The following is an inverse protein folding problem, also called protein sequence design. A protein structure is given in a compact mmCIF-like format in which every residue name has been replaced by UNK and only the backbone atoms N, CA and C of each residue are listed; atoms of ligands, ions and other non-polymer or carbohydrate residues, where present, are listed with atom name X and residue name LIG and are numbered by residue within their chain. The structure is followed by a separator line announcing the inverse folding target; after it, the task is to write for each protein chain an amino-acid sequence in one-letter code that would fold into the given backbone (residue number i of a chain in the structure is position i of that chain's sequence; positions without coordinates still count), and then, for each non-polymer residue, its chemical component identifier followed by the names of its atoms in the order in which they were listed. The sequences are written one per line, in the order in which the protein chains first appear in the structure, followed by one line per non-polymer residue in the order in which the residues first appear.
data_IF_042692285425
#
_entry.id   IF_042692285425
#
_cell.length_a   1.000
_cell.length_b   1.000
_cell.length_c   1.000
_cell.angle_alpha   90.00
_cell.angle_beta   90.00
_cell.angle_gamma   90.00
#
_symmetry.space_group_name_H-M   'P 1'
#
loop_
_entity.id
_entity.type
_entity.pdbx_description
1 polymer ?
#
# COMPACT_ATOMS: atom_id res chain seq x y z
N UNK A 1 -5.87 45.84 -15.13
CA UNK A 1 -5.93 44.98 -14.31
C UNK A 1 -6.94 43.96 -14.55
N UNK A 2 -7.03 42.59 -15.32
CA UNK A 2 -8.40 41.71 -15.60
C UNK A 2 -7.95 40.93 -14.47
N UNK A 3 -8.64 40.78 -13.91
CA UNK A 3 -8.93 39.98 -12.15
C UNK A 3 -9.59 38.43 -12.17
N UNK A 4 -8.97 37.59 -13.05
CA UNK A 4 -9.41 36.07 -13.19
C UNK A 4 -9.86 35.60 -11.89
N UNK A 5 -10.96 35.87 -11.59
CA UNK A 5 -11.78 35.51 -10.21
C UNK A 5 -12.33 34.10 -10.92
N UNK A 6 -11.59 33.42 -10.85
CA UNK A 6 -12.02 31.77 -10.53
C UNK A 6 -13.30 31.53 -9.78
N UNK A 7 -13.97 30.99 -10.29
CA UNK A 7 -15.55 30.15 -9.97
C UNK A 7 -14.63 29.52 -8.18
N UNK A 8 -15.26 29.33 -7.02
CA UNK A 8 -14.52 29.32 -5.57
C UNK A 8 -14.88 27.38 -5.79
N UNK A 9 -15.34 26.81 -7.02
CA UNK A 9 -15.23 25.50 -7.29
C UNK A 9 -14.30 24.98 -7.87
N UNK A 10 -13.79 26.06 -9.02
CA UNK A 10 -12.41 25.35 -9.82
C UNK A 10 -11.44 25.97 -8.85
N UNK A 11 -10.93 26.44 -7.22
CA UNK A 11 -10.57 27.15 -6.46
C UNK A 11 -10.09 25.81 -5.87
N UNK A 12 -11.42 24.74 -5.14
CA UNK A 12 -11.42 23.43 -4.89
C UNK A 12 -10.80 22.39 -5.60
N UNK A 13 -11.06 22.27 -6.89
CA UNK A 13 -10.52 21.69 -7.91
C UNK A 13 -8.67 21.98 -8.10
N UNK A 14 -8.76 23.09 -8.40
CA UNK A 14 -6.54 23.24 -7.89
C UNK A 14 -6.22 22.50 -7.13
N UNK A 15 -6.96 22.70 -6.08
CA UNK A 15 -6.59 22.16 -4.38
C UNK A 15 -5.81 20.68 -4.44
N UNK A 16 -6.46 19.74 -5.39
CA UNK A 16 -6.73 18.53 -5.74
C UNK A 16 -5.47 18.19 -6.69
N UNK A 17 -4.73 19.37 -7.59
CA UNK A 17 -3.81 18.65 -8.47
C UNK A 17 -2.56 18.35 -7.62
N UNK A 18 -2.32 18.74 -6.73
CA UNK A 18 -1.10 18.42 -6.24
C UNK A 18 -1.06 16.43 -5.47
N UNK A 19 -2.45 16.24 -5.35
CA UNK A 19 -2.87 15.35 -5.22
C UNK A 19 -2.31 14.22 -6.22
N UNK A 20 -2.90 14.46 -7.45
CA UNK A 20 -3.04 14.00 -8.63
C UNK A 20 -1.58 13.58 -9.06
N UNK A 21 -0.81 14.70 -8.97
CA UNK A 21 1.08 14.58 -8.70
C UNK A 21 1.59 13.65 -8.47
N UNK A 22 1.08 13.92 -7.04
CA UNK A 22 1.69 12.44 -5.78
C UNK A 22 1.29 11.44 -5.92
N UNK A 23 -0.14 10.81 -7.20
CA UNK A 23 -0.50 9.43 -7.26
C UNK A 23 0.31 9.24 -8.53
N UNK A 24 0.69 10.45 -9.31
CA UNK A 24 1.45 9.96 -10.37
C UNK A 24 3.25 9.35 -10.06
N UNK A 25 3.49 10.10 -9.33
CA UNK A 25 4.91 9.79 -8.68
C UNK A 25 5.21 8.45 -7.90
N UNK A 26 4.06 8.22 -7.02
CA UNK A 26 3.65 7.02 -6.51
C UNK A 26 3.68 5.48 -7.66
N UNK A 27 2.73 5.96 -9.06
CA UNK A 27 3.35 4.76 -9.71
C UNK A 27 4.14 4.52 -11.05
N UNK A 28 5.00 5.77 -10.76
CA UNK A 28 6.35 5.78 -11.31
C UNK A 28 7.32 4.79 -10.62
N UNK A 29 7.43 5.28 -8.93
CA UNK A 29 8.01 4.35 -8.26
C UNK A 29 7.32 2.90 -7.94
N UNK A 30 6.31 2.48 -8.18
CA UNK A 30 5.71 1.00 -8.40
C UNK A 30 6.39 0.55 -9.79
N UNK A 31 6.27 1.12 -10.50
CA UNK A 31 6.78 -0.12 -12.16
C UNK A 31 7.95 0.42 -11.81
N UNK A 32 9.34 1.35 -11.07
CA UNK A 32 10.63 0.83 -11.10
C UNK A 32 10.87 -0.18 -10.06
N UNK A 33 10.13 -0.46 -9.15
CA UNK A 33 9.94 -1.49 -8.31
C UNK A 33 9.82 -2.75 -8.86
N UNK A 34 9.10 -2.75 -9.62
CA UNK A 34 8.09 -4.20 -10.16
C UNK A 34 8.99 -5.16 -11.02
N UNK A 35 10.37 -5.17 -10.89
CA UNK A 35 10.96 -5.58 -12.12
C UNK A 35 11.22 -6.96 -11.71
N UNK A 36 10.75 -7.38 -10.41
CA UNK A 36 11.04 -8.75 -10.41
C UNK A 36 9.43 -9.60 -10.03
N UNK A 37 8.66 -10.75 -10.75
CA UNK A 37 7.26 -10.61 -10.90
C UNK A 37 6.82 -11.14 -9.62
N UNK A 38 7.70 -11.74 -8.71
CA UNK A 38 6.59 -12.18 -7.33
C UNK A 38 6.80 -11.44 -6.01
N UNK A 39 7.79 -10.60 -6.57
CA UNK A 39 8.29 -8.97 -5.46
C UNK A 39 7.09 -8.31 -5.97
N UNK A 40 6.96 -8.25 -7.37
CA UNK A 40 6.36 -6.50 -7.84
C UNK A 40 4.81 -6.79 -7.62
N UNK A 41 3.82 -7.92 -6.56
CA UNK A 41 2.83 -7.95 -6.95
C UNK A 41 2.55 -7.30 -5.35
N UNK A 42 3.47 -7.91 -4.44
CA UNK A 42 3.28 -7.56 -2.79
C UNK A 42 4.14 -6.09 -2.49
N UNK A 43 5.01 -5.64 -3.77
CA UNK A 43 5.66 -4.26 -3.48
C UNK A 43 4.26 -3.26 -4.14
N UNK A 44 3.27 -3.60 -5.01
CA UNK A 44 2.72 -3.12 -5.87
C UNK A 44 1.41 -2.92 -4.53
N UNK A 45 1.11 -3.80 -4.21
CA UNK A 45 -0.37 -4.17 -3.07
C UNK A 45 0.14 -2.95 -1.96
N UNK A 46 1.47 -3.03 -1.23
CA UNK A 46 1.95 -2.32 -0.22
C UNK A 46 1.85 -0.73 -0.73
N UNK A 47 2.32 -0.42 -1.99
CA UNK A 47 2.42 1.06 -2.28
C UNK A 47 1.03 1.53 -2.63
N UNK A 48 0.00 0.43 -3.00
CA UNK A 48 -1.06 1.01 -3.33
C UNK A 48 -1.85 0.97 -2.05
N UNK A 49 -1.29 0.40 -1.21
CA UNK A 49 -2.25 0.32 0.15
C UNK A 49 -1.69 1.71 1.15
N UNK A 50 -0.29 2.37 1.07
CA UNK A 50 0.24 2.96 1.52
C UNK A 50 -0.56 4.92 0.85
N UNK A 51 -0.69 4.33 -0.37
CA UNK A 51 -1.50 5.68 -1.25
C UNK A 51 -2.96 5.99 -0.74
N UNK A 52 -3.60 4.58 -0.53
CA UNK A 52 -4.91 4.68 0.09
C UNK A 52 -4.75 5.46 1.33
N UNK A 53 -4.07 4.83 2.43
CA UNK A 53 -3.30 5.58 3.96
C UNK A 53 -3.67 6.93 3.40
N UNK A 54 -2.56 7.52 2.41
CA UNK A 54 -2.73 9.01 2.67
C UNK A 54 -3.67 9.46 2.41
N UNK A 55 -4.43 9.10 1.22
CA UNK A 55 -5.43 9.63 0.56
C UNK A 55 -6.59 9.54 1.44
N UNK A 56 -7.17 8.63 2.33
CA UNK A 56 -7.92 8.60 3.45
C UNK A 56 -7.71 9.20 4.62
N UNK A 57 -6.40 9.34 5.24
CA UNK A 57 -6.07 10.57 6.29
C UNK A 57 -6.08 11.84 5.70
N UNK A 58 -5.84 12.08 4.49
CA UNK A 58 -6.27 13.65 3.37
C UNK A 58 -7.68 13.47 4.16
N UNK A 59 -8.59 13.00 3.54
CA UNK A 59 -10.11 12.86 3.51
C UNK A 59 -10.44 13.13 4.70
N UNK A 60 -10.49 11.97 5.29
CA UNK A 60 -10.63 12.12 6.93
C UNK A 60 -10.52 13.28 7.55
N UNK A 61 -9.10 13.87 7.70
CA UNK A 61 -8.78 15.22 8.03
C UNK A 61 -9.65 16.53 7.50
N UNK A 62 -10.18 16.46 6.10
CA UNK A 62 -10.54 17.48 5.66
C UNK A 62 -12.50 17.51 6.35
N UNK A 63 -12.64 16.12 6.35
CA UNK A 63 -14.40 16.39 6.61
C UNK A 63 -14.69 16.35 8.42
N UNK A 64 -13.28 15.41 9.52
CA UNK A 64 -13.57 15.89 10.49
C UNK A 64 -13.31 17.17 11.12
N UNK A 65 -12.08 17.39 10.58
CA UNK A 65 -11.27 18.61 11.31
C UNK A 65 -12.51 19.82 11.35
N UNK A 66 -12.78 20.27 12.35
CA UNK A 66 -13.65 21.06 13.01
C UNK A 66 -14.79 20.36 13.75
N UNK A 67 -15.41 19.64 13.25
CA UNK A 67 -16.60 18.29 13.67
C UNK A 67 -16.45 17.54 14.74
N UNK A 68 -14.83 17.41 14.98
CA UNK A 68 -14.81 16.05 15.55
C UNK A 68 -13.19 17.06 16.10
N UNK A 69 -13.50 16.94 18.00
CA UNK A 69 -12.78 17.90 19.26
C UNK A 69 -11.43 16.64 19.00
N UNK A 70 -11.32 15.29 18.84
CA UNK A 70 -10.20 14.02 18.66
C UNK A 70 -9.02 14.54 17.44
N UNK A 71 -10.14 15.50 16.17
CA UNK A 71 -8.41 15.75 15.34
C UNK A 71 -8.42 17.06 15.41
N UNK A 72 -7.65 17.29 16.23
CA UNK A 72 -6.78 18.60 16.39
C UNK A 72 -5.92 19.15 15.29
N UNK A 73 -5.03 18.12 14.36
CA UNK A 73 -4.35 18.31 13.32
C UNK A 73 -4.19 16.80 12.47
N UNK A 74 -3.33 17.38 11.12
CA UNK A 74 -3.54 16.57 10.04
C UNK A 74 -2.40 15.04 11.03
N UNK A 75 -1.80 15.30 11.80
CA UNK A 75 -1.40 13.93 12.46
C UNK A 75 -2.19 12.99 13.21
N UNK A 76 -3.86 13.49 13.47
CA UNK A 76 -4.71 12.59 13.94
C UNK A 76 -4.91 11.94 13.62
N UNK A 77 -5.43 12.70 11.65
CA UNK A 77 -6.11 11.50 10.88
C UNK A 77 -5.15 10.61 10.54
N UNK A 78 -4.06 10.94 10.46
CA UNK A 78 -2.89 9.74 9.74
C UNK A 78 -2.83 8.82 10.86
N UNK A 79 -2.58 9.45 12.05
CA UNK A 79 -2.88 7.82 13.48
C UNK A 79 -4.03 7.21 12.94
N UNK A 80 -5.08 7.83 12.86
CA UNK A 80 -6.76 7.38 12.73
C UNK A 80 -6.59 6.49 11.57
N UNK A 81 -5.52 6.43 10.40
CA UNK A 81 -5.71 5.53 9.13
C UNK A 81 -4.52 4.21 9.46
N UNK A 82 -3.68 5.00 9.96
CA UNK A 82 -2.46 3.50 10.18
C UNK A 82 -3.25 2.47 11.32
N UNK A 83 -3.83 2.92 12.01
CA UNK A 83 -4.49 2.45 13.57
C UNK A 83 -5.76 1.65 12.31
N UNK A 84 -6.42 2.26 11.67
CA UNK A 84 -7.63 1.38 10.69
C UNK A 84 -7.04 0.37 9.84
N UNK A 85 -5.90 0.82 9.06
CA UNK A 85 -5.94 -0.16 8.32
C UNK A 85 -4.66 -1.55 8.65
N UNK A 86 -4.26 -1.26 9.66
CA UNK A 86 -3.31 -2.43 10.74
C UNK A 86 -5.02 -3.15 11.76
N UNK A 87 -6.00 -2.63 11.34
CA UNK A 87 -7.15 -3.56 11.85
C UNK A 87 -6.85 -2.96 14.02
N UNK A 88 -6.17 -2.53 14.12
CA UNK A 88 -6.18 -1.97 15.65
C UNK A 88 -6.84 -1.38 15.52
N UNK A 89 -7.80 -0.63 15.41
CA UNK A 89 -8.81 0.77 15.92
C UNK A 89 -7.90 1.11 16.58
N UNK A 90 -8.57 2.79 16.38
CA UNK A 90 -7.82 3.94 16.98
C UNK A 90 -9.00 4.58 17.93
N UNK A 91 -8.54 5.73 18.82
CA UNK A 91 -9.18 5.99 19.77
C UNK A 91 -10.26 6.91 19.13
N UNK A 92 -9.98 7.38 18.17
CA UNK A 92 -10.42 8.52 17.48
C UNK A 92 -11.95 8.12 16.53
N UNK A 93 -12.75 8.47 16.74
CA UNK A 93 -14.08 7.54 16.40
C UNK A 93 -14.53 8.75 15.16
N UNK A 94 -15.01 8.18 13.85
CA UNK A 94 -15.13 9.07 13.03
C UNK A 94 -16.50 9.77 13.13
N UNK A 95 -17.10 11.09 13.33
CA UNK A 95 -18.05 11.44 13.56
C UNK A 95 -18.78 11.52 12.60
N UNK A 96 -18.44 11.62 11.25
CA UNK A 96 -19.20 12.05 9.89
C UNK A 96 -19.75 10.42 9.46
N UNK A 97 -20.31 10.65 8.49
CA UNK A 97 -20.86 9.20 7.81
C UNK A 97 -19.51 9.29 6.80
N UNK A 98 -19.14 10.17 5.89
CA UNK A 98 -17.60 9.86 5.50
C UNK A 98 -16.71 8.89 5.73
N UNK A 99 -16.79 9.89 7.33
CA UNK A 99 -15.42 8.66 8.29
C UNK A 99 -15.50 7.51 8.15
N UNK A 100 -16.66 7.29 8.88
CA UNK A 100 -17.14 5.68 9.18
C UNK A 100 -16.94 4.63 7.76
N UNK A 101 -17.30 5.78 6.42
CA UNK A 101 -17.24 4.63 5.30
C UNK A 101 -15.95 4.28 5.10
N UNK A 102 -15.19 5.33 5.15
CA UNK A 102 -13.53 4.85 4.83
C UNK A 102 -12.75 4.17 6.46
N UNK A 103 -13.09 4.21 7.55
CA UNK A 103 -12.67 3.47 8.61
C UNK A 103 -13.21 1.98 8.25
N UNK A 104 -14.05 1.83 7.67
CA UNK A 104 -14.58 0.27 7.24
C UNK A 104 -13.86 0.11 5.97
N UNK A 105 -13.48 0.78 4.93
CA UNK A 105 -12.65 0.52 3.78
C UNK A 105 -11.29 0.50 4.30
N UNK A 106 -10.38 1.14 5.12
CA UNK A 106 -9.34 1.07 4.97
C UNK A 106 -9.09 -0.34 5.93
N UNK A 107 -10.05 -0.69 7.44
CA UNK A 107 -9.88 -1.76 7.96
C UNK A 107 -9.87 -2.69 7.12
N UNK A 108 -10.81 -2.99 5.70
CA UNK A 108 -11.36 -3.94 5.13
C UNK A 108 -10.00 -4.17 3.79
N UNK A 109 -9.07 -3.14 3.56
CA UNK A 109 -8.05 -2.96 2.63
C UNK A 109 -6.67 -3.59 3.92
N UNK A 110 -6.70 -3.97 4.99
CA UNK A 110 -6.01 -3.79 5.87
C UNK A 110 -6.02 -5.16 6.08
N UNK A 111 -7.07 -5.88 6.17
CA UNK A 111 -6.93 -7.20 6.65
C UNK A 111 -6.60 -8.15 5.56
N UNK A 112 -7.12 -7.81 3.69
CA UNK A 112 -6.58 -8.20 2.66
C UNK A 112 -4.87 -8.68 2.58
N UNK A 113 -3.54 -7.27 3.38
CA UNK A 113 -2.53 -7.48 3.72
C UNK A 113 -2.09 -8.73 4.06
N UNK A 114 -2.98 -9.48 5.27
CA UNK A 114 -2.46 -10.86 5.77
C UNK A 114 -2.20 -11.75 4.95
N UNK A 115 -3.01 -12.52 4.20
CA UNK A 115 -3.00 -13.30 3.01
C UNK A 115 -2.05 -12.87 1.97
N UNK A 116 -1.85 -11.90 1.44
CA UNK A 116 -0.94 -11.20 0.50
C UNK A 116 0.63 -11.58 0.61
N UNK A 117 0.62 -11.19 2.14
CA UNK A 117 1.90 -11.10 2.83
C UNK A 117 2.00 -13.07 2.86
N UNK A 118 1.57 -13.59 3.25
CA UNK A 118 1.43 -15.13 3.43
C UNK A 118 1.81 -15.54 2.46
N UNK A 119 1.35 -15.15 1.31
CA UNK A 119 1.56 -15.99 -0.21
C UNK A 119 2.82 -15.43 -1.16
N UNK A 120 3.11 -14.21 -0.54
CA UNK A 120 4.86 -13.97 -0.43
C UNK A 120 5.94 -14.89 -0.34
N UNK A 121 5.76 -14.45 0.98
CA UNK A 121 6.76 -15.21 1.90
C UNK A 121 6.83 -17.07 1.49
N UNK A 122 5.43 -17.51 1.23
CA UNK A 122 5.78 -18.82 0.89
C UNK A 122 6.09 -18.70 -0.37
N UNK A 123 5.95 -17.96 -1.71
CA UNK A 123 6.81 -17.76 -2.70
C UNK A 123 8.08 -18.08 -2.77
N UNK A 124 8.73 -16.96 -1.83
CA UNK A 124 10.11 -16.80 -1.10
C UNK A 124 10.79 -17.90 -0.56
N UNK A 125 10.17 -18.42 0.09
CA UNK A 125 10.61 -20.00 0.42
C UNK A 125 10.93 -20.99 -0.35
N UNK A 126 9.53 -21.18 -1.44
CA UNK A 126 9.71 -21.99 -2.89
C UNK A 126 10.61 -22.00 -3.49
N UNK A 127 10.82 -20.61 -3.82
CA UNK A 127 11.95 -20.36 -4.77
C UNK A 127 13.68 -21.12 -3.97
N UNK A 128 13.62 -20.51 -2.80
CA UNK A 128 15.08 -20.65 -2.09
C UNK A 128 15.29 -22.89 -2.29
N UNK A 129 13.96 -23.28 -2.30
CA UNK A 129 14.18 -24.66 -1.89
C UNK A 129 14.41 -25.00 -3.14
N UNK A 130 13.46 -25.03 -4.17
CA UNK A 130 14.23 -24.74 -5.70
C UNK A 130 15.49 -24.76 -6.17
N UNK A 131 16.12 -23.70 -6.18
CA UNK A 131 17.52 -23.56 -6.11
C UNK A 131 18.59 -24.41 -5.55
N UNK A 132 17.92 -24.76 -4.10
CA UNK A 132 18.59 -25.82 -3.15
C UNK A 132 18.92 -27.63 -4.10
N UNK A 133 17.44 -27.58 -4.60
CA UNK A 133 17.15 -28.92 -4.67
C UNK A 133 18.38 -29.18 -6.54
N UNK A 134 17.99 -28.13 -6.92
CA UNK A 134 18.90 -27.95 -8.28
C UNK A 134 20.14 -27.91 -8.19
N UNK A 135 20.93 -27.43 -7.36
CA UNK A 135 21.83 -27.17 -6.81
C UNK A 135 22.20 -28.93 -6.21
N UNK A 136 21.90 -29.68 -5.52
CA UNK A 136 22.03 -30.65 -5.49
C UNK A 136 21.56 -32.01 -6.59
N UNK A 137 20.88 -32.02 -7.65
CA UNK A 137 20.78 -32.68 -8.59
C UNK A 137 22.32 -32.22 -9.29
N UNK A 138 22.31 -30.87 -9.77
CA UNK A 138 23.81 -31.16 -10.50
C UNK A 138 24.94 -31.66 -10.39
N UNK A 139 24.91 -31.86 -8.29
CA UNK A 139 25.87 -32.19 -7.86
C UNK A 139 25.93 -34.20 -7.84
N UNK A 140 25.37 -34.61 -7.84
CA UNK A 140 24.54 -35.57 -8.00
C UNK A 140 24.64 -36.06 -9.48
N UNK A 141 24.66 -35.29 -10.41
CA UNK A 141 24.96 -35.73 -11.85
C UNK A 141 26.64 -35.83 -12.58
N UNK A 142 27.04 -35.12 -11.47
CA UNK A 142 28.43 -34.79 -11.75
C UNK A 142 28.96 -35.98 -10.89
N UNK A 143 28.97 -36.76 -9.98
CA UNK A 143 29.47 -38.22 -9.56
C UNK A 143 29.13 -39.32 -10.16
N UNK A 144 28.04 -39.51 -10.53
CA UNK A 144 27.52 -40.18 -12.06
C UNK A 144 28.46 -40.84 -13.18
N UNK A 145 29.15 -39.78 -13.80
CA UNK A 145 29.94 -40.27 -15.05
C UNK A 145 31.31 -41.15 -14.41
N UNK A 146 31.57 -41.45 -13.06
CA UNK A 146 32.72 -42.14 -13.08
C UNK A 146 32.69 -43.45 -12.46
N UNK A 147 31.26 -44.27 -12.58
CA UNK A 147 31.12 -45.25 -11.86
C UNK A 147 30.48 -46.64 -13.62
N UNK A 148 30.19 -46.12 -14.61
CA UNK A 148 30.09 -46.55 -15.99
C UNK A 148 30.68 -46.70 -16.80
N UNK A 149 32.09 -47.48 -16.47
CA UNK A 149 32.86 -48.25 -17.64
C UNK A 149 32.82 -49.41 -17.12
N UNK A 150 32.65 -50.51 -17.49
CA UNK A 150 32.69 -52.03 -17.51
C UNK A 150 34.66 -52.12 -17.33
#
# INVERSE_FOLDING_TARGET
YMGWTFSPEVTYMLRFIPLVRGGYAMAIVVGWLTYNRASGLFVSYLTMLLATVYFSSLAFYVMEHGTNPLVAGYGDALWWAFMDVTTVGSNIIAVTVTGRVLSVLLAALGMMMFPIFTVYVTSLVERRNKEKQDYYKKAERKQEPANTTP
#
